data_IF_699967074907
#
_entry.id   IF_699967074907
#
_cell.length_a   1.000
_cell.length_b   1.000
_cell.length_c   1.000
_cell.angle_alpha   90.00
_cell.angle_beta   90.00
_cell.angle_gamma   90.00
#
_symmetry.space_group_name_H-M   'P 1'
#
loop_
_entity.id
_entity.type
_entity.pdbx_description
1 polymer ?
#
# COMPACT_ATOMS: atom_id res chain seq x y z
N UNK A 1 -25.77 2.32 -21.82
CA UNK A 1 -24.40 1.96 -20.78
C UNK A 1 -23.40 2.74 -20.12
N UNK A 2 -23.16 2.81 -19.14
CA UNK A 2 -22.70 3.82 -18.34
C UNK A 2 -20.94 3.63 -19.33
N UNK A 3 -20.38 4.89 -19.54
CA UNK A 3 -19.57 5.38 -20.29
C UNK A 3 -18.47 5.04 -19.25
N UNK A 4 -17.40 3.94 -19.39
CA UNK A 4 -16.24 4.05 -18.26
C UNK A 4 -15.10 4.55 -19.20
N UNK A 5 -14.21 5.08 -18.90
CA UNK A 5 -13.34 5.96 -19.79
C UNK A 5 -12.26 5.23 -19.90
N UNK A 6 -12.24 3.93 -19.23
CA UNK A 6 -11.32 3.02 -19.74
C UNK A 6 -11.97 1.56 -20.39
N UNK A 7 -11.04 1.02 -21.01
CA UNK A 7 -11.45 -0.09 -21.94
C UNK A 7 -11.48 -1.54 -20.77
N UNK A 8 -11.84 -2.83 -21.60
CA UNK A 8 -12.17 -3.99 -20.44
C UNK A 8 -10.57 -4.18 -19.78
N UNK A 9 -9.75 -4.30 -20.90
CA UNK A 9 -8.43 -4.84 -20.54
C UNK A 9 -7.70 -3.75 -19.50
N UNK A 10 -8.07 -2.53 -20.02
CA UNK A 10 -7.42 -1.19 -18.65
C UNK A 10 -7.84 -1.59 -17.58
N UNK A 11 -9.17 -1.97 -17.17
CA UNK A 11 -9.56 -2.11 -16.13
C UNK A 11 -9.31 -3.42 -15.56
N UNK A 12 -9.23 -4.58 -16.30
CA UNK A 12 -8.71 -5.72 -15.82
C UNK A 12 -6.89 -5.58 -15.36
N UNK A 13 -6.24 -4.81 -16.03
CA UNK A 13 -4.68 -4.50 -15.18
C UNK A 13 -4.64 -3.68 -14.31
N UNK A 14 -5.45 -2.71 -14.19
CA UNK A 14 -5.63 -1.79 -13.11
C UNK A 14 -6.04 -2.03 -11.69
N UNK A 15 -7.45 -3.42 -12.01
CA UNK A 15 -7.55 -3.74 -10.65
C UNK A 15 -6.86 -5.44 -10.17
N UNK A 16 -6.57 -5.79 -10.74
CA UNK A 16 -5.47 -6.87 -10.37
C UNK A 16 -4.17 -6.94 -11.03
N UNK A 17 -3.67 -5.46 -10.46
CA UNK A 17 -1.98 -5.41 -11.04
C UNK A 17 -0.79 -5.98 -9.86
N UNK A 18 0.21 -6.48 -10.63
CA UNK A 18 1.29 -6.81 -9.71
C UNK A 18 1.51 -6.58 -8.53
N UNK A 19 1.14 -7.44 -6.85
CA UNK A 19 1.69 -7.02 -5.81
C UNK A 19 3.39 -7.00 -5.41
N UNK A 20 3.68 -5.86 -4.95
CA UNK A 20 5.04 -5.93 -4.62
C UNK A 20 5.33 -5.11 -3.18
N UNK A 21 6.19 -5.97 -2.10
CA UNK A 21 5.91 -5.96 -0.62
C UNK A 21 7.34 -4.85 -0.49
N UNK A 22 7.30 -3.84 0.72
CA UNK A 22 8.62 -2.84 0.92
C UNK A 22 8.70 -3.47 2.21
N UNK A 23 10.14 -4.03 2.34
CA UNK A 23 10.36 -3.68 3.70
C UNK A 23 11.81 -2.63 4.20
N UNK A 24 11.10 -1.85 5.20
CA UNK A 24 12.45 -0.78 5.24
C UNK A 24 13.06 -1.11 6.49
N UNK A 25 13.71 -0.65 6.64
CA UNK A 25 15.15 -0.11 7.97
C UNK A 25 13.97 1.08 8.76
N UNK A 26 14.02 0.83 9.99
CA UNK A 26 13.47 2.20 10.88
C UNK A 26 14.41 3.64 10.39
N UNK A 27 15.53 3.77 10.26
CA UNK A 27 15.70 4.80 9.69
C UNK A 27 15.83 4.97 8.42
N UNK A 28 15.17 4.41 6.77
CA UNK A 28 14.49 4.79 6.11
C UNK A 28 13.18 4.83 6.12
N UNK A 29 12.84 4.96 6.92
CA UNK A 29 11.14 5.20 7.20
C UNK A 29 11.22 6.67 8.16
N UNK A 30 11.87 7.00 8.79
CA UNK A 30 12.07 7.85 9.58
C UNK A 30 12.67 9.05 8.88
N UNK A 31 13.42 9.12 7.42
CA UNK A 31 13.73 9.81 6.45
C UNK A 31 12.73 10.05 5.90
N UNK A 32 11.75 9.07 5.59
CA UNK A 32 10.78 9.19 4.62
C UNK A 32 9.67 10.21 5.07
N UNK A 33 9.02 9.95 6.70
CA UNK A 33 8.36 10.88 7.58
C UNK A 33 8.83 12.03 8.13
N UNK A 34 9.72 12.62 7.19
CA UNK A 34 10.37 13.77 7.38
C UNK A 34 9.48 14.67 6.29
N UNK A 35 8.77 13.97 5.06
CA UNK A 35 7.74 14.85 4.05
C UNK A 35 6.55 13.93 4.38
N UNK A 36 6.15 13.19 5.67
CA UNK A 36 4.64 12.88 6.30
C UNK A 36 4.65 12.04 5.30
N UNK A 37 5.09 11.09 4.93
CA UNK A 37 4.95 9.86 3.93
C UNK A 37 5.88 8.84 4.36
N UNK A 38 4.78 7.61 4.35
CA UNK A 38 5.67 6.32 4.40
C UNK A 38 6.62 6.07 3.30
N UNK A 39 7.75 5.25 2.77
CA UNK A 39 8.29 4.68 1.88
C UNK A 39 7.46 4.68 1.17
N UNK A 40 6.30 3.52 1.01
CA UNK A 40 5.44 2.77 0.27
C UNK A 40 4.30 3.81 -0.29
N UNK A 41 4.49 5.04 0.09
CA UNK A 41 3.55 6.29 0.26
C UNK A 41 4.20 7.14 -0.95
N UNK A 42 5.67 7.39 -0.64
CA UNK A 42 6.64 8.07 -1.71
C UNK A 42 6.53 7.84 -2.72
N UNK A 43 6.73 6.60 -3.17
CA UNK A 43 6.80 6.06 -4.28
C UNK A 43 5.88 5.75 -5.10
N UNK A 44 4.71 5.31 -4.43
CA UNK A 44 3.28 5.28 -5.18
C UNK A 44 2.90 6.14 -6.76
N UNK A 45 3.61 7.87 -6.80
CA UNK A 45 3.15 8.09 -8.43
C UNK A 45 3.93 7.34 -9.20
N UNK A 46 5.12 7.10 -8.73
CA UNK A 46 5.65 6.48 -9.77
C UNK A 46 5.45 4.18 -10.00
N UNK A 47 4.70 4.23 -9.39
CA UNK A 47 4.38 2.71 -9.87
C UNK A 47 3.71 2.64 -11.34
N UNK A 48 3.33 3.54 -11.60
CA UNK A 48 2.34 3.04 -13.59
C UNK A 48 3.76 3.79 -14.32
N UNK A 49 4.21 2.47 -15.27
CA UNK A 49 5.12 2.55 -16.75
C UNK A 49 4.30 3.22 -17.44
N UNK A 50 4.53 4.73 -18.17
CA UNK A 50 3.68 4.72 -19.09
C UNK A 50 4.43 4.77 -20.22
N UNK A 51 5.59 4.44 -20.66
CA UNK A 51 5.74 3.67 -21.70
C UNK A 51 5.93 2.12 -21.73
N UNK A 52 5.40 1.97 -23.11
CA UNK A 52 5.69 0.45 -23.68
C UNK A 52 7.12 -0.09 -23.17
N UNK A 53 6.95 -1.19 -22.36
CA UNK A 53 8.41 -2.02 -21.94
C UNK A 53 8.54 -3.72 -22.93
N UNK A 54 9.84 -3.88 -23.30
CA UNK A 54 10.02 -5.07 -24.39
C UNK A 54 10.60 -6.28 -23.12
N UNK A 55 10.37 -7.06 -22.62
CA UNK A 55 11.19 -8.13 -22.26
C UNK A 55 11.20 -9.39 -23.37
N UNK A 56 12.26 -10.39 -23.34
CA UNK A 56 11.93 -11.77 -23.76
C UNK A 56 12.13 -12.31 -23.32
N UNK A 57 11.34 -13.32 -23.36
CA UNK A 57 10.83 -15.00 -22.75
C UNK A 57 12.28 -16.36 -22.73
N UNK A 58 11.80 -16.60 -22.10
CA UNK A 58 13.36 -17.64 -22.07
C UNK A 58 13.34 -18.62 -23.47
N UNK A 59 11.93 -18.12 -24.13
CA UNK A 59 11.77 -18.55 -25.55
C UNK A 59 12.05 -18.08 -26.68
N UNK A 60 13.03 -16.75 -26.18
CA UNK A 60 13.31 -15.82 -27.12
C UNK A 60 11.96 -14.41 -27.79
N UNK A 61 11.15 -14.91 -27.46
CA UNK A 61 10.30 -14.06 -27.78
C UNK A 61 9.98 -12.54 -27.27
N UNK A 62 10.19 -11.59 -28.04
CA UNK A 62 9.51 -10.37 -27.65
C UNK A 62 8.38 -10.39 -26.88
N UNK A 63 7.96 -10.10 -25.65
CA UNK A 63 6.75 -9.72 -24.93
C UNK A 63 6.86 -8.12 -24.80
N UNK A 64 5.78 -7.51 -25.57
CA UNK A 64 5.67 -5.71 -25.47
C UNK A 64 4.59 -5.65 -24.10
N UNK A 65 4.87 -5.00 -22.80
CA UNK A 65 4.18 -5.06 -21.80
C UNK A 65 3.46 -3.59 -21.78
N UNK A 66 2.61 -2.56 -22.14
CA UNK A 66 1.49 -2.00 -22.24
C UNK A 66 1.15 -1.52 -21.00
N UNK A 67 1.32 -0.05 -20.66
CA UNK A 67 0.91 0.29 -18.86
C UNK A 67 1.00 -0.80 -17.58
N UNK A 68 2.08 -0.98 -17.37
CA UNK A 68 2.53 -2.08 -16.68
C UNK A 68 2.05 -1.11 -15.25
N UNK A 69 1.48 -1.43 -14.44
CA UNK A 69 1.01 -0.87 -13.04
C UNK A 69 1.54 -2.34 -11.98
N UNK A 70 2.31 -1.60 -10.88
CA UNK A 70 2.55 -1.92 -9.75
C UNK A 70 1.87 -2.08 -8.62
N UNK A 71 1.34 -2.30 -7.80
CA UNK A 71 0.74 -1.93 -6.34
C UNK A 71 1.64 -2.38 -5.48
N UNK A 72 2.29 -1.57 -4.82
CA UNK A 72 3.09 -1.40 -3.74
C UNK A 72 2.77 -0.76 -2.31
N UNK A 73 2.93 -1.77 -1.19
CA UNK A 73 2.38 -2.25 0.17
C UNK A 73 3.80 -2.34 0.88
N UNK A 74 3.43 -1.99 1.95
CA UNK A 74 4.49 -2.15 3.22
C UNK A 74 4.06 -3.34 3.45
N UNK A 75 4.95 -4.13 3.82
CA UNK A 75 5.01 -5.78 4.37
C UNK A 75 4.56 -5.98 5.46
N UNK A 76 4.08 -5.27 6.46
CA UNK A 76 3.50 -5.15 7.54
C UNK A 76 1.79 -4.65 7.40
N UNK A 77 0.86 -4.51 5.97
CA UNK A 77 -0.04 -3.90 5.91
C UNK A 77 -1.09 -5.43 5.57
N UNK A 78 -1.68 -4.74 6.44
CA UNK A 78 -3.00 -6.36 7.15
C UNK A 78 -4.05 -5.37 6.16
N UNK A 79 -4.59 -6.28 5.66
CA UNK A 79 -6.47 -5.97 4.72
C UNK A 79 -6.89 -5.75 5.90
N UNK A 80 -7.91 -4.89 5.81
CA UNK A 80 -8.97 -4.30 7.08
C UNK A 80 -10.24 -5.10 7.31
N UNK A 81 -10.44 -5.52 8.54
CA UNK A 81 -11.29 -6.48 9.19
C UNK A 81 -12.85 -6.00 8.61
N UNK A 82 -13.44 -7.14 8.82
CA UNK A 82 -14.72 -6.87 8.01
C UNK A 82 -15.31 -5.85 8.41
N UNK A 83 -15.25 -5.41 10.02
CA UNK A 83 -16.32 -4.17 10.38
C UNK A 83 -15.46 -2.88 9.90
N UNK A 84 -14.20 -2.52 9.60
CA UNK A 84 -14.10 -1.47 8.78
C UNK A 84 -13.87 -1.35 7.32
N UNK A 85 -13.44 -2.64 6.76
CA UNK A 85 -14.04 -2.51 5.66
C UNK A 85 -15.71 -2.55 4.89
N UNK A 86 -16.40 -2.90 5.63
CA UNK A 86 -17.88 -2.47 5.74
C UNK A 86 -18.12 -0.71 5.57
N UNK A 87 -17.38 -0.16 6.89
CA UNK A 87 -17.03 1.25 6.60
C UNK A 87 -16.32 1.77 6.02
N UNK A 88 -15.51 0.90 5.22
CA UNK A 88 -14.55 2.05 4.00
C UNK A 88 -15.20 2.06 2.94
N UNK A 89 -16.47 0.97 2.87
CA UNK A 89 -17.10 0.40 1.96
C UNK A 89 -18.28 1.95 1.62
N UNK A 90 -19.03 1.63 2.63
CA UNK A 90 -20.02 2.75 3.25
C UNK A 90 -19.43 4.46 3.02
N UNK A 91 -18.18 4.58 3.39
CA UNK A 91 -17.76 5.62 3.10
C UNK A 91 -17.62 6.15 1.56
N UNK A 92 -17.09 5.06 0.74
CA UNK A 92 -16.58 5.07 -0.57
C UNK A 92 -17.95 5.70 -1.37
N UNK A 93 -19.35 5.42 -1.06
CA UNK A 93 -20.47 5.56 -1.15
C UNK A 93 -21.34 6.90 -1.14
N UNK A 94 -20.78 7.15 -0.07
CA UNK A 94 -21.07 8.47 0.69
C UNK A 94 -21.00 9.50 -0.12
N UNK A 95 -19.35 9.09 -0.46
CA UNK A 95 -18.29 10.36 -0.59
C UNK A 95 -18.73 10.77 -2.61
N UNK A 96 -19.22 9.61 -3.10
CA UNK A 96 -19.88 9.82 -4.27
C UNK A 96 -20.80 10.14 -4.47
N UNK A 97 -21.56 10.17 -3.87
CA UNK A 97 -23.39 10.53 -4.24
C UNK A 97 -23.08 12.24 -3.28
N UNK A 98 -22.31 12.69 -3.04
CA UNK A 98 -21.87 13.79 -2.02
C UNK A 98 -21.18 14.98 -3.13
N UNK A 99 -20.10 14.08 -4.05
CA UNK A 99 -19.54 14.54 -5.03
C UNK A 99 -19.96 14.61 -6.58
N UNK A 100 -21.09 14.31 -6.26
CA UNK A 100 -21.92 13.24 -7.94
C UNK A 100 -23.21 14.75 -8.02
N UNK A 101 -22.56 15.51 -8.92
CA UNK A 101 -22.99 16.50 -9.98
C UNK A 101 -24.95 16.23 -9.85
N UNK A 102 -25.64 16.77 -9.29
CA UNK A 102 -27.48 16.72 -9.83
C UNK A 102 -27.51 16.97 -11.33
N UNK A 103 -26.94 16.98 -12.23
CA UNK A 103 -26.78 17.55 -13.49
C UNK A 103 -27.06 16.46 -14.49
N UNK A 104 -26.99 15.29 -13.74
CA UNK A 104 -26.87 13.66 -14.87
C UNK A 104 -28.07 13.14 -14.50
N UNK A 105 -29.60 13.63 -14.47
CA UNK A 105 -30.71 13.19 -13.94
C UNK A 105 -31.53 13.26 -15.33
N UNK A 106 -31.73 12.09 -15.53
CA UNK A 106 -33.04 12.00 -16.86
C UNK A 106 -34.32 11.79 -16.34
N UNK A 107 -35.29 12.74 -15.86
CA UNK A 107 -37.00 12.96 -15.63
C UNK A 107 -37.11 11.87 -17.15
N UNK A 108 -37.91 10.97 -17.19
CA UNK A 108 -38.92 10.14 -17.70
C UNK A 108 -39.96 10.38 -17.33
N UNK A 109 -40.64 11.20 -18.03
CA UNK A 109 -42.53 11.34 -17.72
C UNK A 109 -43.24 10.04 -18.63
N UNK A 110 -44.11 9.33 -17.54
CA UNK A 110 -44.64 8.62 -17.94
C UNK A 110 -46.52 9.05 -17.75
N UNK A 111 -47.29 8.30 -18.16
CA UNK A 111 -48.49 8.99 -18.06
C UNK A 111 -49.64 9.34 -16.88
N UNK A 112 -48.76 8.75 -16.04
CA UNK A 112 -48.88 7.95 -14.43
C UNK A 112 -48.02 8.24 -13.85
N UNK A 113 -46.76 8.64 -13.90
CA UNK A 113 -45.76 8.98 -13.06
C UNK A 113 -44.52 9.79 -13.81
N UNK A 114 -43.51 10.47 -12.66
CA UNK A 114 -42.55 11.07 -13.25
C UNK A 114 -41.30 10.31 -12.66
N UNK A 115 -40.27 9.67 -13.22
CA UNK A 115 -39.23 8.76 -12.45
C UNK A 115 -38.13 9.90 -12.79
N UNK A 116 -37.30 10.05 -12.04
CA UNK A 116 -35.48 10.61 -12.17
C UNK A 116 -34.82 9.52 -12.08
N UNK A 117 -34.09 9.28 -13.12
CA UNK A 117 -33.38 7.78 -13.03
C UNK A 117 -31.78 9.03 -13.88
N UNK A 118 -30.86 8.59 -12.47
CA UNK A 118 -29.59 8.87 -12.78
C UNK A 118 -28.89 8.11 -13.92
N UNK A 119 -28.72 8.41 -15.11
CA UNK A 119 -27.75 8.32 -16.10
C UNK A 119 -26.19 7.46 -15.88
N UNK A 120 -25.91 8.04 -14.96
CA UNK A 120 -24.12 7.07 -14.20
C UNK A 120 -24.35 6.89 -12.66
N UNK A 121 -23.79 5.68 -12.55
CA UNK A 121 -24.05 5.35 -11.37
C UNK A 121 -21.94 5.41 -10.62
N UNK A 122 -22.09 6.95 -10.20
CA UNK A 122 -20.29 7.14 -9.58
C UNK A 122 -20.17 6.35 -8.27
N UNK A 123 -21.47 5.99 -7.72
CA UNK A 123 -20.81 5.52 -6.36
C UNK A 123 -20.63 3.75 -6.38
N UNK A 124 -21.56 3.11 -7.82
CA UNK A 124 -20.90 2.05 -8.09
C UNK A 124 -19.33 1.94 -8.34
N UNK A 125 -18.83 2.91 -8.80
CA UNK A 125 -17.56 2.79 -9.62
C UNK A 125 -16.82 2.78 -7.91
N UNK A 126 -17.05 4.19 -7.22
CA UNK A 126 -16.37 4.23 -5.70
C UNK A 126 -16.71 3.00 -5.15
N UNK A 127 -17.47 2.68 -4.93
CA UNK A 127 -18.08 0.97 -4.41
C UNK A 127 -16.51 -0.04 -4.57
N UNK A 128 -16.64 -0.38 -6.37
CA UNK A 128 -16.24 -1.69 -6.66
C UNK A 128 -14.72 -1.31 -6.84
N UNK A 129 -14.08 -0.19 -7.34
CA UNK A 129 -12.80 0.38 -7.05
C UNK A 129 -12.19 0.08 -5.30
N UNK A 130 -13.22 0.22 -4.33
CA UNK A 130 -12.79 0.18 -3.08
C UNK A 130 -13.07 -1.16 -2.65
N UNK A 131 -13.89 -1.85 -3.09
CA UNK A 131 -14.48 -3.23 -2.89
C UNK A 131 -12.69 -4.24 -3.11
N UNK A 132 -12.41 -4.08 -4.57
CA UNK A 132 -11.75 -4.73 -5.34
C UNK A 132 -10.02 -4.42 -4.40
N UNK A 133 -9.84 -3.27 -4.30
CA UNK A 133 -8.93 -2.65 -3.15
C UNK A 133 -8.86 -3.39 -1.67
N UNK A 134 -9.67 -3.79 -0.87
CA UNK A 134 -9.87 -4.15 0.53
C UNK A 134 -9.92 -5.96 0.26
N UNK A 135 -10.82 -5.83 -0.60
CA UNK A 135 -10.94 -7.45 0.01
C UNK A 135 -9.93 -8.42 0.35
N UNK A 136 -10.67 -9.25 0.93
CA UNK A 136 -9.26 -10.56 1.63
C UNK A 136 -8.97 -11.54 0.63
N UNK A 137 -7.95 -11.56 0.20
CA UNK A 137 -7.25 -13.03 -0.61
C UNK A 137 -7.63 -14.25 0.40
N UNK A 138 -8.43 -15.10 -0.25
CA UNK A 138 -8.47 -16.24 -0.36
C UNK A 138 -7.18 -17.56 -0.55
N UNK A 139 -7.37 -18.59 0.73
CA UNK A 139 -6.27 -19.65 0.32
C UNK A 139 -6.16 -20.30 -1.07
N UNK A 140 -7.12 -19.93 -2.23
CA UNK A 140 -7.29 -20.90 -3.54
C UNK A 140 -7.21 -19.31 -4.18
N UNK A 141 -6.93 -17.73 -4.39
CA UNK A 141 -5.97 -17.52 -4.86
C UNK A 141 -4.88 -16.51 -4.91
N UNK A 142 -4.37 -16.30 -5.87
CA UNK A 142 -3.00 -15.80 -6.22
C UNK A 142 -3.08 -14.37 -6.62
N UNK A 143 -4.41 -13.36 -6.60
CA UNK A 143 -4.39 -12.31 -7.24
C UNK A 143 -3.55 -11.14 -6.70
N UNK A 144 -3.91 -11.45 -4.84
CA UNK A 144 -2.92 -10.22 -4.11
C UNK A 144 -1.66 -10.89 -3.50
N UNK A 145 -0.90 -11.66 -3.89
CA UNK A 145 0.33 -12.84 -3.30
C UNK A 145 1.04 -11.80 -4.39
N UNK A 146 2.44 -11.24 -3.12
CA UNK A 146 3.22 -10.58 -3.65
C UNK A 146 4.23 -11.14 -4.57
N UNK A 147 4.68 -10.86 -5.54
CA UNK A 147 5.61 -11.65 -6.43
C UNK A 147 7.29 -10.86 -6.50
N UNK A 148 7.93 -9.72 -5.69
CA UNK A 148 8.57 -9.08 -5.06
C UNK A 148 8.52 -8.67 -3.95
N UNK A 149 9.92 -8.86 -3.12
CA UNK A 149 10.15 -7.75 -2.05
C UNK A 149 11.17 -6.39 -2.26
N UNK A 150 10.77 -5.51 -1.94
CA UNK A 150 11.81 -4.08 -1.95
C UNK A 150 12.53 -4.07 -0.58
N UNK A 151 13.32 -4.16 -0.45
CA UNK A 151 14.47 -3.76 1.17
C UNK A 151 14.94 -2.44 0.72
N UNK A 152 14.72 -1.73 1.65
CA UNK A 152 14.83 -0.07 1.65
C UNK A 152 15.97 -0.23 3.00
N UNK A 153 17.20 0.99 2.83
CA UNK A 153 17.70 1.16 4.13
C UNK A 153 18.14 2.22 3.76
N UNK A 154 18.53 2.90 4.66
CA UNK A 154 19.30 4.29 4.78
C UNK A 154 20.81 4.81 4.73
N UNK A 155 21.37 5.58 4.03
CA UNK A 155 22.71 5.81 4.14
C UNK A 155 23.04 6.14 5.69
N UNK A 156 22.00 6.58 6.20
CA UNK A 156 22.38 7.23 8.00
C UNK A 156 22.49 6.13 8.71
N UNK A 157 22.03 5.28 8.54
CA UNK A 157 22.18 3.60 8.92
C UNK A 157 23.84 3.47 9.40
N UNK A 158 24.15 2.80 10.53
CA UNK A 158 25.30 3.14 10.84
C UNK A 158 26.37 1.58 9.93
N UNK A 159 25.67 0.49 10.22
CA UNK A 159 26.03 -0.67 8.74
C UNK A 159 24.73 -0.91 7.97
N UNK A 160 24.44 -0.40 6.84
CA UNK A 160 23.71 -0.35 6.03
C UNK A 160 23.57 -1.84 5.21
N UNK A 161 24.59 -2.49 4.96
CA UNK A 161 24.78 -3.77 4.53
C UNK A 161 24.42 -4.85 5.51
N UNK A 162 24.49 -5.04 6.39
CA UNK A 162 24.04 -5.28 7.77
C UNK A 162 22.52 -5.04 7.94
N UNK A 163 22.11 -4.16 8.16
CA UNK A 163 20.49 -4.09 7.97
C UNK A 163 19.75 -4.71 6.45
N UNK A 164 20.22 -4.78 5.45
CA UNK A 164 19.76 -5.34 3.86
C UNK A 164 19.90 -6.91 4.68
N UNK A 165 21.10 -7.42 5.12
CA UNK A 165 20.74 -9.29 5.63
C UNK A 165 20.04 -9.33 6.49
N UNK A 166 19.48 -8.23 7.59
CA UNK A 166 18.86 -8.83 8.68
C UNK A 166 17.16 -8.78 8.08
N UNK A 167 16.83 -7.50 6.88
CA UNK A 167 16.26 -7.52 5.79
C UNK A 167 15.85 -8.60 5.33
N UNK A 168 16.47 -9.60 4.64
CA UNK A 168 16.65 -10.70 3.84
C UNK A 168 16.25 -11.46 4.89
N UNK A 169 16.68 -12.04 5.89
CA UNK A 169 16.69 -13.22 6.91
C UNK A 169 14.98 -13.29 7.33
N UNK A 170 14.67 -11.81 7.37
CA UNK A 170 13.21 -11.41 8.25
C UNK A 170 12.15 -12.10 7.19
N UNK A 171 12.41 -11.59 6.30
CA UNK A 171 11.42 -11.91 4.80
C UNK A 171 12.02 -13.89 4.40
N UNK A 172 13.02 -14.36 4.49
CA UNK A 172 13.14 -15.90 4.58
C UNK A 172 12.38 -16.37 5.23
N UNK A 173 12.66 -15.85 6.95
CA UNK A 173 11.56 -16.37 8.11
C UNK A 173 10.10 -16.40 7.57
N UNK A 174 9.44 -15.48 7.32
CA UNK A 174 8.74 -15.87 7.36
C UNK A 174 7.96 -16.36 6.39
N UNK A 175 8.73 -16.17 5.11
CA UNK A 175 8.12 -17.25 3.79
C UNK A 175 8.41 -18.85 4.28
N UNK A 176 8.75 -19.31 5.22
CA UNK A 176 9.13 -20.70 5.90
C UNK A 176 7.69 -20.63 7.12
N UNK A 177 7.23 -20.15 7.51
CA UNK A 177 6.21 -20.12 8.81
C UNK A 177 4.84 -21.06 8.09
N UNK A 178 4.26 -22.02 9.01
CA UNK A 178 3.50 -22.98 9.08
C UNK A 178 2.67 -22.87 10.02
N UNK A 179 1.61 -22.44 10.11
CA UNK A 179 0.97 -21.75 8.45
C UNK A 179 0.91 -20.67 7.94
N UNK A 180 0.87 -20.55 6.64
CA UNK A 180 0.94 -19.32 6.12
C UNK A 180 0.61 -18.21 6.57
N UNK A 181 1.84 -17.24 7.42
CA UNK A 181 0.68 -15.83 7.58
C UNK A 181 0.83 -15.04 6.65
N UNK A 182 -0.09 -13.92 6.36
CA UNK A 182 0.21 -12.72 5.80
C UNK A 182 1.59 -11.91 5.97
N UNK A 183 2.01 -11.18 4.86
CA UNK A 183 1.80 -11.44 3.78
C UNK A 183 2.31 -12.39 2.98
N UNK A 184 1.33 -12.94 1.78
CA UNK A 184 1.34 -14.47 1.40
C UNK A 184 1.99 -13.84 0.40
N UNK A 185 3.15 -14.95 -0.49
CA UNK A 185 3.72 -14.47 -1.52
C UNK A 185 3.38 -15.85 -2.47
N UNK A 186 4.12 -15.39 -3.75
CA UNK A 186 3.15 -16.49 -5.34
C UNK A 186 4.50 -17.47 -5.41
N UNK A 187 5.70 -17.29 -5.15
CA UNK A 187 6.86 -18.26 -5.34
C UNK A 187 7.70 -18.49 -3.90
N UNK A 188 8.11 -19.26 -3.54
CA UNK A 188 9.19 -19.86 -2.40
C UNK A 188 10.48 -19.24 -2.85
N UNK A 189 11.09 -18.49 -4.20
CA UNK A 189 11.97 -17.96 -4.05
C UNK A 189 11.38 -16.68 -4.82
N UNK A 190 11.25 -15.36 -3.84
CA UNK A 190 10.82 -14.14 -4.63
C UNK A 190 11.87 -13.39 -5.13
N UNK A 191 11.89 -12.62 -5.99
CA UNK A 191 12.67 -11.26 -6.46
C UNK A 191 12.82 -10.46 -5.64
N UNK A 192 14.07 -10.41 -5.27
CA UNK A 192 14.52 -9.23 -4.41
C UNK A 192 15.08 -7.94 -4.73
N UNK A 193 14.92 -6.46 -4.63
CA UNK A 193 15.13 -5.68 -4.91
C UNK A 193 16.09 -4.13 -3.84
N UNK A 194 17.29 -4.03 -3.99
CA UNK A 194 17.51 -3.70 -2.73
C UNK A 194 17.80 -1.81 -2.92
N UNK A 195 17.28 -0.66 -2.70
CA UNK A 195 17.20 -0.05 -2.48
C UNK A 195 17.88 0.92 -1.55
N UNK A 196 19.02 1.81 -1.49
CA UNK A 196 19.42 2.39 -1.02
C UNK A 196 19.18 3.94 -0.64
N UNK A 197 18.30 4.35 0.37
CA UNK A 197 18.02 5.76 0.62
C UNK A 197 18.93 6.55 1.44
N UNK A 198 18.88 7.83 0.29
CA UNK A 198 19.26 8.80 0.38
C UNK A 198 19.07 9.88 0.52
N UNK A 199 19.18 10.73 1.27
CA UNK A 199 18.81 12.05 2.23
C UNK A 199 19.98 12.98 1.74
N UNK A 200 19.49 14.21 0.38
CA UNK A 200 20.49 15.01 -0.21
C UNK A 200 20.62 16.29 0.93
N UNK A 201 20.10 16.65 2.05
CA UNK A 201 20.12 17.59 2.60
C UNK A 201 20.50 17.61 3.95
N UNK A 202 20.57 16.10 4.23
CA UNK A 202 21.48 16.05 5.60
C UNK A 202 22.85 15.03 5.43
N UNK A 203 22.38 14.22 4.69
CA UNK A 203 23.62 12.62 4.03
C UNK A 203 24.59 13.43 3.60
N UNK A 204 26.08 12.95 3.70
CA UNK A 204 27.24 12.75 2.98
C UNK A 204 27.15 11.95 1.61
N UNK A 205 27.67 12.32 0.34
CA UNK A 205 27.23 11.63 -0.57
C UNK A 205 28.24 10.84 -1.19
N UNK A 206 29.17 11.33 -0.88
CA UNK A 206 30.74 9.83 -0.49
C UNK A 206 30.72 9.15 -0.41
N UNK A 207 29.56 8.92 1.39
CA UNK A 207 29.45 7.84 1.94
C UNK A 207 28.56 7.18 1.28
N UNK A 208 27.41 7.83 0.71
CA UNK A 208 26.25 6.88 -0.06
C UNK A 208 26.70 6.19 -1.41
N UNK A 209 27.77 7.02 -2.02
CA UNK A 209 28.45 6.16 -3.21
C UNK A 209 29.05 5.26 -3.13
N UNK A 210 30.23 4.99 -1.49
CA UNK A 210 31.02 3.77 -1.15
C UNK A 210 29.76 2.79 -0.87
N UNK A 211 29.07 3.06 -0.06
CA UNK A 211 28.15 1.76 0.20
C UNK A 211 27.13 1.60 -0.58
N UNK A 212 26.81 2.57 -1.69
CA UNK A 212 26.58 1.69 -2.56
C UNK A 212 26.89 0.45 -3.71
N UNK A 213 28.49 0.53 -3.59
CA UNK A 213 30.13 0.07 -4.55
C UNK A 213 29.74 -1.16 -3.44
N UNK A 214 29.45 -1.26 -2.58
CA UNK A 214 29.40 -2.84 -1.60
C UNK A 214 28.12 -3.29 -1.57
N UNK A 215 27.19 -2.21 -1.69
CA UNK A 215 25.84 -3.15 -2.44
C UNK A 215 25.46 -3.92 -2.80
N UNK A 216 25.98 -3.29 -4.28
CA UNK A 216 26.37 -3.88 -5.93
C UNK A 216 27.34 -5.01 -5.83
N UNK A 217 28.32 -4.91 -4.86
CA UNK A 217 29.08 -5.81 -4.91
C UNK A 217 29.00 -7.25 -4.34
N UNK A 218 27.75 -7.08 -3.27
CA UNK A 218 26.86 -8.15 -2.39
C UNK A 218 25.78 -8.71 -3.24
N UNK A 219 25.05 -8.06 -3.77
CA UNK A 219 23.72 -8.67 -3.97
C UNK A 219 23.81 -8.53 -5.95
N UNK A 220 24.49 -7.85 -6.62
CA UNK A 220 24.81 -7.65 -8.00
C UNK A 220 23.91 -6.27 -7.92
N UNK A 221 24.93 -5.31 -9.34
CA UNK A 221 24.31 -4.04 -9.79
C UNK A 221 23.01 -4.15 -10.58
N UNK A 222 22.49 -5.32 -10.71
CA UNK A 222 21.01 -5.23 -11.79
C UNK A 222 19.92 -5.06 -10.39
N UNK A 223 20.38 -5.62 -9.26
CA UNK A 223 19.25 -5.73 -7.73
C UNK A 223 19.70 -4.13 -7.01
N UNK A 224 20.07 -3.76 -7.45
CA UNK A 224 20.53 -2.39 -6.56
C UNK A 224 20.08 -1.13 -6.84
N UNK A 225 19.50 -0.14 -6.32
CA UNK A 225 19.38 1.43 -6.90
C UNK A 225 19.65 2.16 -5.42
N UNK A 226 20.43 2.97 -5.78
CA UNK A 226 20.58 4.39 -5.08
C UNK A 226 19.37 5.24 -4.82
N UNK A 227 18.41 5.71 -4.23
CA UNK A 227 17.33 6.70 -4.78
C UNK A 227 17.70 7.44 -3.50
N UNK A 228 17.65 9.00 -3.83
CA UNK A 228 18.41 10.35 -3.41
C UNK A 228 16.69 10.57 -3.48
N UNK A 229 16.48 10.88 -2.33
CA UNK A 229 15.23 12.09 -1.90
C UNK A 229 15.54 13.28 -0.86
N UNK A 230 14.92 14.25 -0.58
CA UNK A 230 14.91 15.48 -0.36
C UNK A 230 13.84 15.24 0.91
N UNK A 231 14.28 16.20 2.15
CA UNK A 231 13.62 16.07 3.06
C UNK A 231 13.25 17.82 3.35
N UNK A 232 11.81 17.99 4.11
CA UNK A 232 11.72 19.09 4.66
C UNK A 232 12.74 19.42 5.82
N UNK A 233 13.01 20.47 5.56
CA UNK A 233 14.11 21.28 7.06
C UNK A 233 13.43 21.09 8.52
N UNK A 234 13.80 20.67 9.26
CA UNK A 234 13.02 21.09 10.78
C UNK A 234 12.54 22.68 11.02
N UNK A 235 11.65 23.06 10.97
CA UNK A 235 11.37 24.43 11.55
C UNK A 235 10.63 24.90 10.04
N UNK A 236 10.15 24.42 8.46
CA UNK A 236 9.79 25.06 7.60
C UNK A 236 8.71 24.44 8.13
N UNK A 237 8.06 25.46 8.28
CA UNK A 237 6.12 25.52 8.02
C UNK A 237 5.75 26.04 6.11
N UNK A 238 5.14 24.99 6.06
CA UNK A 238 4.13 25.50 5.26
C UNK A 238 3.47 26.76 4.67
N UNK A 239 3.77 27.65 5.27
CA UNK A 239 4.07 29.11 5.05
C UNK A 239 4.48 29.69 5.03
N UNK A 240 5.97 29.75 4.63
CA UNK A 240 7.49 29.98 4.62
C UNK A 240 7.81 30.05 3.17
N UNK A 241 6.47 28.91 2.33
CA UNK A 241 7.29 28.54 0.64
C UNK A 241 5.12 29.25 0.21
N UNK A 242 5.32 30.77 0.37
CA UNK A 242 3.82 31.53 0.12
C UNK A 242 3.89 31.36 -1.43
N UNK A 243 5.51 31.60 -2.06
CA UNK A 243 5.62 31.92 -3.71
C UNK A 243 5.24 30.07 -4.21
N UNK A 244 4.98 29.22 -3.54
CA UNK A 244 4.43 27.93 -4.14
C UNK A 244 3.61 27.07 -4.26
N UNK A 245 2.47 27.87 -3.51
CA UNK A 245 1.05 27.58 -2.88
C UNK A 245 -0.16 27.11 -4.11
N UNK A 246 0.79 27.69 -5.51
CA UNK A 246 -0.35 26.94 -6.89
C UNK A 246 0.01 25.84 -6.99
N UNK A 247 0.55 24.89 -6.82
CA UNK A 247 1.23 23.33 -7.24
C UNK A 247 0.44 22.43 -6.81
N UNK A 248 -0.75 21.71 -7.55
CA UNK A 248 -0.97 20.55 -7.02
C UNK A 248 -0.19 19.61 -6.76
N UNK A 249 -0.51 19.28 -5.37
CA UNK A 249 0.03 18.06 -4.33
C UNK A 249 -0.38 16.54 -5.55
N UNK A 250 1.44 15.97 -5.65
CA UNK A 250 1.05 15.01 -6.62
C UNK A 250 1.10 13.82 -5.94
N UNK A 251 1.19 13.78 -4.77
CA UNK A 251 0.67 12.51 -3.77
C UNK A 251 -0.83 12.21 -3.33
N UNK A 252 -1.44 14.12 -3.55
CA UNK A 252 -3.28 13.32 -2.84
C UNK A 252 -3.79 12.57 -3.70
N UNK A 253 -3.73 12.12 -4.82
CA UNK A 253 -3.95 10.86 -5.75
C UNK A 253 -4.12 9.70 -5.02
N UNK A 254 -2.72 9.28 -4.67
CA UNK A 254 -1.87 8.39 -4.10
C UNK A 254 -2.33 8.12 -2.15
N UNK A 255 -1.98 8.97 -1.70
CA UNK A 255 -2.37 9.14 -0.02
C UNK A 255 -3.90 9.35 -0.08
N UNK A 256 -4.12 8.32 0.27
CA UNK A 256 -5.83 8.18 0.82
C UNK A 256 -5.76 8.91 2.21
N UNK A 257 -5.91 9.83 2.73
CA UNK A 257 -6.04 10.21 4.06
C UNK A 257 -6.52 8.93 4.73
N UNK A 258 -5.29 8.27 5.83
CA UNK A 258 -5.96 7.81 6.85
C UNK A 258 -7.19 8.10 7.38
N UNK A 259 -8.13 8.30 7.43
CA UNK A 259 -9.21 9.18 7.96
C UNK A 259 -8.74 8.60 9.69
N UNK A 260 -8.60 10.07 10.23
CA UNK A 260 -8.05 9.85 11.30
C UNK A 260 -8.42 8.85 12.88
N UNK A 261 -7.98 7.90 13.01
CA UNK A 261 -8.26 6.85 13.44
C UNK A 261 -7.24 5.93 14.83
N UNK A 262 -6.15 6.14 14.32
CA UNK A 262 -5.02 5.44 15.27
C UNK A 262 -4.27 6.41 16.07
N UNK A 263 -5.10 7.82 16.65
CA UNK A 263 -4.83 8.84 17.74
C UNK A 263 -6.00 8.16 19.06
N UNK A 264 -6.58 7.64 18.94
CA UNK A 264 -7.23 7.58 20.33
C UNK A 264 -7.12 6.09 21.25
N UNK A 265 -6.10 4.61 20.71
CA UNK A 265 -6.10 3.87 21.47
C UNK A 265 -4.35 3.69 22.43
N UNK A 266 -3.63 4.92 22.31
CA UNK A 266 -2.38 4.75 23.03
C UNK A 266 -2.54 5.69 24.30
N UNK A 267 -3.56 6.29 25.17
CA UNK A 267 -3.47 7.47 25.94
C UNK A 267 -4.44 6.30 27.20
N UNK A 268 -5.04 5.47 27.04
CA UNK A 268 -5.64 4.34 27.95
C UNK A 268 -5.04 3.23 28.91
N UNK A 269 -4.15 2.71 28.77
CA UNK A 269 -3.29 1.99 29.23
C UNK A 269 -1.92 2.74 30.31
N UNK A 270 -2.22 3.24 30.88
CA UNK A 270 -1.38 3.84 32.25
C UNK A 270 -2.33 3.58 33.48
N UNK A 271 -3.34 3.44 33.73
CA UNK A 271 -4.10 3.27 35.08
C UNK A 271 -4.80 2.15 35.22
N UNK A 272 -4.76 0.70 35.52
CA UNK A 272 -5.39 -0.49 35.66
C UNK A 272 -4.71 -1.20 36.49
N UNK A 273 -4.09 -1.37 37.38
CA UNK A 273 -3.83 -2.69 38.25
C UNK A 273 -4.18 -3.42 38.69
N UNK A 274 -4.33 -4.62 38.93
CA UNK A 274 -5.25 -5.43 39.53
C UNK A 274 -6.18 -6.10 39.11
N UNK A 275 -5.88 -7.64 38.84
CA UNK A 275 -7.41 -8.63 38.18
C UNK A 275 -7.51 -8.95 36.86
N UNK A 276 -6.93 -9.42 36.33
CA UNK A 276 -7.00 -10.63 35.12
C UNK A 276 -6.83 -11.65 34.93
N UNK A 277 -7.06 -12.28 36.18
CA UNK A 277 -7.17 -13.88 36.54
C UNK A 277 -8.46 -14.58 36.42
N UNK A 278 -8.99 -14.11 36.97
CA UNK A 278 -10.67 -14.48 36.89
C UNK A 278 -11.91 -14.70 35.81
N UNK A 279 -11.69 -13.83 35.19
CA UNK A 279 -12.26 -13.50 33.59
C UNK A 279 -12.12 -14.42 32.30
N UNK A 280 -10.87 -15.19 32.37
CA UNK A 280 -10.51 -16.22 31.28
C UNK A 280 -11.18 -18.04 32.07
N UNK A 281 -11.20 -18.54 33.22
CA UNK A 281 -11.93 -19.21 33.64
C UNK A 281 -12.85 -19.64 33.27
N UNK A 282 -14.50 -18.53 33.32
CA UNK A 282 -15.56 -18.62 32.95
C UNK A 282 -16.22 -18.02 31.56
N UNK A 283 -14.93 -17.98 30.99
CA UNK A 283 -14.95 -18.04 29.26
C UNK A 283 -14.72 -19.85 28.66
N UNK A 284 -14.41 -19.92 29.35
CA UNK A 284 -13.94 -21.52 29.01
C UNK A 284 -14.88 -22.68 29.01
N UNK A 285 -15.76 -22.18 30.28
CA UNK A 285 -16.90 -23.06 30.76
C UNK A 285 -18.16 -22.73 29.87
N UNK A 286 -18.22 -21.82 29.00
CA UNK A 286 -19.47 -21.26 28.45
C UNK A 286 -19.19 -21.91 26.77
N UNK A 287 -17.83 -22.33 26.50
CA UNK A 287 -17.40 -22.39 25.33
C UNK A 287 -18.13 -24.59 25.00
N UNK A 288 -17.52 -24.82 26.25
CA UNK A 288 -17.46 -26.46 26.39
C UNK A 288 -18.93 -26.96 26.67
N UNK A 289 -19.88 -25.87 27.01
CA UNK A 289 -21.39 -26.17 27.49
C UNK A 289 -22.08 -26.32 25.60
N UNK A 290 -21.79 -25.00 24.91
CA UNK A 290 -22.95 -25.32 23.48
C UNK A 290 -22.11 -26.22 22.70
N UNK A 291 -21.09 -26.64 22.57
CA UNK A 291 -20.42 -27.41 21.93
C UNK A 291 -21.44 -29.40 22.47
N UNK A 292 -21.91 -29.53 23.33
CA UNK A 292 -22.54 -30.81 23.96
C UNK A 292 -23.59 -30.78 23.89
N UNK A 293 -24.29 -29.67 22.64
CA UNK A 293 -25.87 -29.92 22.69
C UNK A 293 -25.88 -29.81 21.14
N UNK A 294 -26.10 -30.38 20.43
CA UNK A 294 -26.45 -30.83 19.07
C UNK A 294 -25.55 -32.45 18.62
#
# INVERSE_FOLDING_TARGET
>A
MAQTKKSVSEFIQDAFCPMVAVLCSYDAETICRKNNLTFAELIQPFCRLPSEVGYRDPSNTLIVLKNLRLEIKDYNSLPPQNTLAKKLLNDCVFNALTNGSTSNEREIDTEQYQLHIQNTTPWFDAWRDCFLRIAYSGDHEFLKNYLACIMVVSTSHLDPIDAFSKLVQLQNQQQQQIPAKLPKWFMTNIYKYFVLLHDVTEGEESKAISVFGDLKQQYGAGNCHLLQINSKRPGQTNSDTSETTNMPDPWRLYVKQSSTSNQQQSQTISKRDGSMSDSLSNLTELIDQELNLN
#
